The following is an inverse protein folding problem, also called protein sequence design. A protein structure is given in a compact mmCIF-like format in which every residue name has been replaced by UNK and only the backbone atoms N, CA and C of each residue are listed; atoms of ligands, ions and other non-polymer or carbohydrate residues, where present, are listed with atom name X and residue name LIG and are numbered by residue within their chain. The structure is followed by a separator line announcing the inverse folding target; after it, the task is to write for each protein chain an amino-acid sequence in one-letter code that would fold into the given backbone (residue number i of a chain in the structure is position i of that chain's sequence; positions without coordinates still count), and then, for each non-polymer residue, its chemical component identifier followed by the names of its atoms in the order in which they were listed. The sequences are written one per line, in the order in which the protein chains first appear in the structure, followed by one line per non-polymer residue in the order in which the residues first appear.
data_IF_769823977933
#
_entry.id   IF_769823977933
#
_cell.length_a   1.000
_cell.length_b   1.000
_cell.length_c   1.000
_cell.angle_alpha   90.00
_cell.angle_beta   90.00
_cell.angle_gamma   90.00
#
_symmetry.space_group_name_H-M   'P 1'
#
loop_
_entity.id
_entity.type
_entity.pdbx_description
1 polymer ?
#
# COMPACT_ATOMS: atom_id res chain seq x y z
N UNK A 1 8.29 7.01 -28.72
CA UNK A 1 7.16 6.86 -28.37
C UNK A 1 7.68 6.35 -26.61
N UNK A 2 7.85 7.82 -25.53
CA UNK A 2 8.35 6.87 -24.59
C UNK A 2 7.56 5.62 -23.30
N UNK A 3 8.28 4.93 -22.68
CA UNK A 3 7.42 3.65 -21.99
C UNK A 3 6.73 4.92 -21.07
N UNK A 4 6.98 5.97 -20.22
CA UNK A 4 6.27 6.32 -19.62
C UNK A 4 4.99 6.59 -19.98
N UNK A 5 4.37 7.44 -21.10
CA UNK A 5 3.35 7.41 -22.00
C UNK A 5 2.82 6.66 -22.14
N UNK A 6 2.59 5.21 -21.92
CA UNK A 6 1.79 3.97 -21.50
C UNK A 6 1.77 3.85 -19.93
N UNK A 7 2.13 4.66 -18.98
CA UNK A 7 1.64 4.95 -17.85
C UNK A 7 1.18 5.86 -17.40
N UNK A 8 0.26 6.43 -18.23
CA UNK A 8 -0.87 7.25 -17.76
C UNK A 8 -1.51 6.52 -17.04
N UNK A 9 -1.44 6.45 -15.89
CA UNK A 9 -2.08 5.32 -14.98
C UNK A 9 -3.52 6.52 -15.06
N UNK A 10 -4.56 6.56 -15.39
CA UNK A 10 -5.82 6.88 -15.71
C UNK A 10 -6.34 6.50 -14.21
N UNK A 11 -6.16 7.82 -13.32
CA UNK A 11 -6.52 7.61 -11.82
C UNK A 11 -8.16 7.98 -11.97
N UNK A 12 -8.88 7.58 -13.09
CA UNK A 12 -10.03 7.75 -13.24
C UNK A 12 -11.44 6.21 -12.87
N UNK A 13 -10.83 6.06 -11.64
CA UNK A 13 -11.30 5.45 -10.64
C UNK A 13 -11.55 4.19 -10.80
N UNK A 14 -11.55 3.09 -9.40
CA UNK A 14 -12.52 2.29 -9.94
C UNK A 14 -14.02 2.24 -10.44
N UNK A 15 -13.99 1.95 -11.52
CA UNK A 15 -15.12 2.16 -12.68
C UNK A 15 -16.23 0.73 -11.42
N UNK A 16 -17.32 1.41 -11.49
CA UNK A 16 -18.41 -0.03 -11.08
C UNK A 16 -19.14 -0.31 -12.53
N UNK A 17 -19.38 -1.32 -12.75
CA UNK A 17 -18.93 -2.21 -12.07
C UNK A 17 -17.31 -3.14 -11.96
N UNK A 18 -16.45 -3.16 -10.93
CA UNK A 18 -15.04 -3.18 -11.04
C UNK A 18 -14.30 -4.34 -11.83
N UNK A 19 -13.69 -4.42 -12.63
CA UNK A 19 -13.10 -5.93 -13.60
C UNK A 19 -12.12 -5.95 -12.92
N UNK A 20 -11.83 -7.84 -12.79
CA UNK A 20 -10.41 -8.19 -12.18
C UNK A 20 -9.58 -7.79 -13.53
N UNK A 21 -8.40 -7.37 -12.79
CA UNK A 21 -7.06 -6.79 -13.22
C UNK A 21 -6.02 -7.76 -13.48
N UNK A 22 -5.34 -8.13 -14.62
CA UNK A 22 -4.19 -8.79 -14.59
C UNK A 22 -2.63 -7.36 -14.61
N UNK A 23 -2.00 -8.19 -14.28
CA UNK A 23 -0.65 -7.07 -14.60
C UNK A 23 -0.44 -7.39 -15.71
N UNK A 24 0.02 -5.64 -16.20
CA UNK A 24 0.28 -5.50 -17.52
C UNK A 24 1.34 -6.47 -18.04
N UNK A 25 1.93 -6.77 -17.41
CA UNK A 25 3.26 -7.27 -17.87
C UNK A 25 3.18 -8.59 -17.06
N UNK A 26 4.62 -9.82 -17.91
CA UNK A 26 4.73 -10.71 -16.99
C UNK A 26 5.29 -10.80 -15.66
N UNK A 27 4.97 -11.56 -14.50
CA UNK A 27 5.66 -11.68 -13.39
C UNK A 27 7.19 -11.56 -13.08
N UNK A 28 7.84 -12.27 -14.52
CA UNK A 28 9.12 -11.71 -14.13
C UNK A 28 9.63 -11.04 -14.52
N UNK A 29 9.15 -9.86 -15.70
CA UNK A 29 9.53 -8.89 -15.39
C UNK A 29 9.48 -7.93 -13.98
N UNK A 30 8.40 -7.96 -13.17
CA UNK A 30 8.22 -7.08 -12.10
C UNK A 30 9.37 -7.52 -10.81
N UNK A 31 9.50 -8.97 -11.15
CA UNK A 31 10.98 -9.23 -10.70
C UNK A 31 12.16 -9.23 -10.48
N UNK A 32 12.40 -8.70 -11.95
CA UNK A 32 13.62 -8.43 -12.64
C UNK A 32 14.03 -7.21 -12.19
N UNK A 33 12.80 -6.16 -12.24
CA UNK A 33 12.59 -4.72 -12.09
C UNK A 33 13.36 -4.58 -10.99
N UNK A 34 12.87 -5.23 -9.67
CA UNK A 34 12.79 -4.70 -8.39
C UNK A 34 14.27 -5.07 -8.30
N UNK A 35 14.78 -6.56 -8.74
CA UNK A 35 16.22 -7.10 -8.54
C UNK A 35 17.35 -6.13 -8.98
N UNK A 36 16.96 -5.76 -10.37
CA UNK A 36 17.97 -5.10 -10.70
C UNK A 36 17.83 -3.42 -10.41
N UNK A 37 17.07 -2.48 -10.32
CA UNK A 37 17.03 -1.26 -10.02
C UNK A 37 16.87 -1.10 -8.75
N UNK A 38 16.35 -1.56 -8.11
CA UNK A 38 15.97 -1.12 -6.44
C UNK A 38 14.67 -0.67 -6.26
N UNK A 39 14.68 -0.26 -4.90
CA UNK A 39 13.11 0.08 -4.20
C UNK A 39 13.00 1.42 -5.14
N UNK A 40 13.64 2.61 -4.58
CA UNK A 40 13.37 3.76 -5.33
C UNK A 40 13.46 4.08 -6.29
N UNK A 41 13.69 3.61 -7.63
CA UNK A 41 13.63 4.11 -8.90
C UNK A 41 12.74 4.34 -9.75
N UNK A 42 12.26 4.94 -10.55
CA UNK A 42 10.79 5.37 -10.99
C UNK A 42 10.21 4.44 -11.75
N UNK A 43 10.84 3.66 -12.38
CA UNK A 43 10.51 2.07 -12.61
C UNK A 43 9.96 1.35 -11.52
N UNK A 44 10.56 0.74 -10.92
CA UNK A 44 10.39 0.31 -9.76
C UNK A 44 8.60 0.72 -9.16
N UNK A 45 8.79 2.16 -8.84
CA UNK A 45 7.51 2.69 -8.33
C UNK A 45 6.40 2.66 -9.29
N UNK A 46 6.36 2.34 -10.38
CA UNK A 46 5.83 2.48 -11.54
C UNK A 46 5.13 0.94 -11.13
N UNK A 47 6.22 -0.10 -11.14
CA UNK A 47 5.72 -1.27 -10.93
C UNK A 47 4.60 -1.80 -10.27
N UNK A 48 5.16 -1.15 -8.81
CA UNK A 48 4.51 -1.17 -7.86
C UNK A 48 2.83 -0.44 -7.88
N UNK A 49 3.13 0.51 -8.66
CA UNK A 49 1.61 1.52 -8.83
C UNK A 49 1.15 0.08 -10.00
N UNK A 50 0.78 -0.46 -10.65
CA UNK A 50 0.44 -1.39 -10.94
C UNK A 50 0.20 -2.68 -10.56
N UNK A 51 1.30 -3.70 -9.67
CA UNK A 51 1.01 -4.32 -8.91
C UNK A 51 -0.39 -4.16 -7.93
N UNK A 52 -0.39 -2.66 -7.15
CA UNK A 52 -0.96 -2.80 -5.59
C UNK A 52 -2.02 -2.18 -6.76
N UNK A 53 -2.65 -1.89 -7.89
CA UNK A 53 -3.91 -1.57 -8.29
C UNK A 53 -4.55 -2.75 -8.60
N UNK A 54 -3.76 -3.69 -9.36
CA UNK A 54 -4.49 -5.01 -10.06
C UNK A 54 -4.59 -6.17 -8.47
N UNK A 55 -3.50 -5.83 -7.24
CA UNK A 55 -4.36 -6.62 -5.96
C UNK A 55 -5.81 -6.16 -5.76
N UNK A 56 -5.97 -4.86 -5.74
CA UNK A 56 -7.09 -4.20 -5.05
C UNK A 56 -8.73 -4.29 -5.96
N UNK A 57 -8.34 -4.46 -7.36
CA UNK A 57 -9.27 -4.44 -8.42
C UNK A 57 -9.44 -5.99 -8.07
N UNK A 58 -8.90 -6.85 -7.79
CA UNK A 58 -8.85 -8.26 -7.43
C UNK A 58 -9.45 -8.60 -6.40
N UNK A 59 -9.34 -7.75 -5.55
CA UNK A 59 -9.90 -8.30 -3.95
C UNK A 59 -11.37 -7.84 -4.61
N UNK A 60 -11.94 -6.21 -5.08
CA UNK A 60 -12.89 -5.93 -5.33
C UNK A 60 -13.55 -6.72 -5.84
N UNK A 61 -12.81 -6.84 -7.26
CA UNK A 61 -14.16 -8.03 -7.91
C UNK A 61 -14.64 -9.40 -7.12
N UNK A 62 -13.86 -9.83 -6.65
CA UNK A 62 -14.21 -10.92 -5.90
C UNK A 62 -15.07 -10.59 -4.73
N UNK A 63 -15.08 -9.35 -3.68
CA UNK A 63 -15.98 -8.71 -3.15
C UNK A 63 -17.16 -8.53 -4.06
N UNK A 64 -17.87 -8.34 -4.85
CA UNK A 64 -18.81 -8.06 -5.81
C UNK A 64 -19.03 -9.41 -6.39
N UNK A 65 -18.39 -10.18 -6.68
CA UNK A 65 -19.01 -11.64 -7.01
C UNK A 65 -18.54 -13.05 -6.32
N UNK A 66 -19.17 -12.58 -4.73
CA UNK A 66 -19.26 -13.54 -3.83
C UNK A 66 -19.38 -15.14 -4.26
N UNK A 67 -20.69 -15.38 -5.15
CA UNK A 67 -20.77 -16.61 -5.95
C UNK A 67 -19.93 -17.16 -6.79
N UNK A 68 -19.29 -16.60 -7.24
CA UNK A 68 -18.73 -16.56 -8.20
C UNK A 68 -17.14 -17.34 -7.95
N UNK A 69 -16.95 -17.43 -6.61
CA UNK A 69 -15.67 -17.70 -6.15
C UNK A 69 -15.08 -19.08 -6.58
N UNK A 70 -15.32 -19.94 -7.37
CA UNK A 70 -15.39 -20.68 -8.32
C UNK A 70 -14.71 -20.05 -9.49
N UNK A 71 -13.53 -19.09 -8.87
CA UNK A 71 -13.18 -18.39 -10.08
C UNK A 71 -11.97 -18.97 -10.65
N UNK A 72 -12.28 -20.04 -12.08
CA UNK A 72 -11.42 -21.01 -12.00
C UNK A 72 -9.88 -20.84 -12.08
N UNK A 73 -9.42 -21.90 -11.71
CA UNK A 73 -8.17 -22.06 -11.25
C UNK A 73 -7.35 -21.02 -11.62
N UNK A 74 -7.12 -20.72 -12.75
CA UNK A 74 -6.37 -19.19 -13.61
C UNK A 74 -6.41 -18.20 -12.91
N UNK A 75 -7.93 -17.75 -12.37
CA UNK A 75 -7.13 -16.13 -11.47
C UNK A 75 -7.35 -16.40 -10.07
N UNK A 76 -7.33 -17.26 -9.14
CA UNK A 76 -7.01 -17.66 -8.43
C UNK A 76 -5.34 -18.18 -8.15
N UNK A 77 -4.73 -18.58 -9.38
CA UNK A 77 -3.53 -18.58 -9.12
C UNK A 77 -2.60 -17.34 -9.92
N UNK A 78 -3.38 -16.93 -10.95
CA UNK A 78 -2.82 -15.42 -11.06
C UNK A 78 -3.27 -14.44 -9.88
N UNK A 79 -4.08 -14.61 -8.83
CA UNK A 79 -4.17 -13.44 -7.60
C UNK A 79 -3.14 -13.70 -6.62
N UNK A 80 -3.17 -15.09 -6.36
CA UNK A 80 -1.94 -15.30 -5.83
C UNK A 80 0.01 -14.81 -5.93
N UNK A 81 0.04 -15.31 -7.43
CA UNK A 81 1.33 -14.76 -7.92
C UNK A 81 1.45 -13.22 -7.79
N UNK A 82 -0.28 -12.72 -8.04
CA UNK A 82 -0.20 -11.27 -7.54
C UNK A 82 0.22 -10.85 -6.27
N UNK A 83 -0.43 -11.35 -5.28
CA UNK A 83 -0.10 -11.23 -3.71
C UNK A 83 1.04 -10.95 -3.29
N UNK A 84 1.79 -12.73 -3.93
CA UNK A 84 3.47 -12.98 -3.93
C UNK A 84 4.01 -11.67 -4.43
N UNK A 85 3.87 -11.00 -6.00
CA UNK A 85 4.88 -10.19 -5.88
C UNK A 85 4.75 -8.53 -4.93
N UNK A 86 3.34 -8.55 -4.79
CA UNK A 86 3.09 -7.35 -4.05
C UNK A 86 3.94 -7.71 -2.18
N UNK A 87 3.97 -8.40 -2.05
CA UNK A 87 4.68 -8.72 -0.80
C UNK A 87 6.27 -8.82 -1.20
N UNK A 88 6.83 -9.32 -1.78
CA UNK A 88 8.07 -8.62 -2.67
C UNK A 88 8.57 -7.49 -2.57
N UNK A 89 7.47 -6.46 -3.52
CA UNK A 89 7.50 -5.22 -3.48
C UNK A 89 7.37 -4.42 -2.17
N UNK A 90 6.83 -4.89 -1.14
CA UNK A 90 6.75 -4.44 0.43
C UNK A 90 8.13 -4.66 1.14
N UNK A 91 8.45 -6.23 1.29
CA UNK A 91 9.71 -6.22 1.80
C UNK A 91 11.07 -5.51 1.69
N UNK A 92 11.12 -5.34 0.55
CA UNK A 92 12.40 -4.72 -0.78
C UNK A 92 12.00 -2.98 0.17
N UNK A 93 10.68 -2.55 0.90
CA UNK A 93 10.44 -1.10 0.96
C UNK A 93 10.34 -0.14 -0.66
N UNK A 94 9.52 -0.78 -1.28
CA UNK A 94 9.07 -0.06 -2.00
C UNK A 94 7.83 1.54 -1.39
N UNK A 95 8.27 2.57 -1.61
CA UNK A 95 7.34 3.55 -1.44
C UNK A 95 6.18 3.60 -1.83
N UNK A 96 5.22 3.84 -0.65
CA UNK A 96 3.77 4.23 -1.26
C UNK A 96 4.02 5.49 -1.31
N UNK A 97 2.52 5.94 -2.10
CA UNK A 97 1.94 7.23 -2.43
C UNK A 97 1.04 7.41 -1.69
N UNK A 98 0.38 8.66 -1.73
CA UNK A 98 -0.44 9.06 -1.17
C UNK A 98 -1.61 8.91 -1.97
N UNK A 99 -1.36 8.41 -3.15
CA UNK A 99 -2.43 8.18 -4.12
C UNK A 99 -2.82 6.79 -3.93
N UNK A 100 -2.23 6.07 -3.41
CA UNK A 100 -2.21 4.56 -3.13
C UNK A 100 -3.42 4.13 -1.94
N UNK A 101 -3.27 5.34 -1.06
CA UNK A 101 -4.79 5.27 0.25
C UNK A 101 -5.83 4.79 -0.54
N UNK A 102 -6.45 6.11 -1.95
CA UNK A 102 -7.98 5.93 -2.31
C UNK A 102 -8.25 4.29 -2.20
N UNK A 103 -6.92 3.19 -2.87
CA UNK A 103 -7.22 1.91 -3.36
C UNK A 103 -7.28 1.06 -1.60
N UNK A 104 -6.16 1.42 -1.25
CA UNK A 104 -6.01 0.59 0.18
C UNK A 104 -7.30 0.72 1.22
N UNK A 105 -7.81 1.82 1.15
CA UNK A 105 -9.03 2.02 2.32
C UNK A 105 -10.12 1.57 1.38
N UNK A 106 -10.29 0.86 0.81
CA UNK A 106 -11.66 0.13 -0.28
C UNK A 106 -10.75 -1.22 -0.35
N UNK A 107 -9.95 -1.73 -0.01
CA UNK A 107 -9.61 -3.34 0.62
C UNK A 107 -10.37 -3.73 1.51
N UNK A 108 -11.13 -4.96 1.63
CA UNK A 108 -11.15 -6.10 2.56
C UNK A 108 -10.23 -6.85 2.87
N UNK A 109 -9.20 -7.51 1.54
CA UNK A 109 -8.20 -8.59 2.11
C UNK A 109 -7.10 -7.83 2.84
N UNK A 110 -6.75 -8.49 4.31
CA UNK A 110 -5.69 -8.04 5.05
C UNK A 110 -4.35 -7.88 4.00
N UNK A 111 -4.24 -8.67 3.43
CA UNK A 111 -2.96 -9.48 2.96
C UNK A 111 -2.54 -7.78 2.20
N UNK A 112 -3.24 -7.11 1.77
CA UNK A 112 -2.89 -6.44 1.16
C UNK A 112 -2.49 -5.09 1.72
N UNK A 113 -3.88 -4.98 2.72
CA UNK A 113 -3.47 -3.41 3.83
C UNK A 113 -2.68 -3.25 4.60
N UNK A 114 -2.44 -4.83 5.38
CA UNK A 114 -1.09 -5.22 6.62
C UNK A 114 0.26 -4.51 6.12
N UNK A 115 0.24 -4.46 5.05
CA UNK A 115 1.98 -4.36 4.66
C UNK A 115 1.96 -2.60 4.78
N UNK A 116 1.15 -1.92 4.65
CA UNK A 116 1.02 -0.54 4.44
C UNK A 116 0.79 0.02 5.84
N UNK A 117 -0.09 -0.87 7.27
CA UNK A 117 0.41 -0.71 8.62
C UNK A 117 1.69 -1.44 9.11
N UNK A 118 1.94 -2.26 8.73
CA UNK A 118 3.67 -2.53 9.12
C UNK A 118 4.74 -2.20 8.61
N UNK A 119 4.64 -1.61 7.49
CA UNK A 119 5.94 -1.57 6.52
C UNK A 119 6.03 0.15 5.90
N UNK A 120 5.11 0.76 4.97
CA UNK A 120 4.97 1.76 5.10
C UNK A 120 5.10 2.70 6.27
N UNK A 121 3.60 3.23 6.77
CA UNK A 121 3.38 3.69 7.30
C UNK A 121 4.45 4.21 8.63
N UNK A 122 4.76 3.17 9.47
CA UNK A 122 5.65 3.73 10.19
C UNK A 122 6.99 4.46 9.66
N UNK A 123 7.07 4.17 8.45
CA UNK A 123 8.58 4.93 7.89
C UNK A 123 8.14 5.72 7.74
N UNK A 124 7.04 6.78 7.00
CA UNK A 124 6.08 7.55 6.72
C UNK A 124 6.63 8.74 7.85
N UNK A 125 6.07 8.06 8.87
CA UNK A 125 5.75 8.50 10.26
C UNK A 125 7.68 9.00 11.04
N UNK A 126 7.89 8.52 10.36
CA UNK A 126 9.46 8.55 11.39
C UNK A 126 9.27 7.70 12.23
N UNK A 127 8.71 6.79 12.59
CA UNK A 127 8.03 5.80 14.40
C UNK A 127 9.42 5.65 14.65
N UNK A 128 10.37 4.96 14.03
CA UNK A 128 11.60 4.20 14.39
C UNK A 128 12.68 4.85 14.46
N UNK A 129 13.31 5.40 15.09
CA UNK A 129 14.48 6.13 15.67
C UNK A 129 15.31 5.98 14.55
N UNK A 130 16.59 6.46 14.29
CA UNK A 130 17.41 6.33 13.39
C UNK A 130 18.63 4.87 13.90
N UNK A 131 18.33 4.43 14.79
CA UNK A 131 19.31 3.64 15.27
C UNK A 131 18.81 2.27 14.57
N UNK A 132 17.43 2.14 14.95
CA UNK A 132 16.78 1.04 13.93
C UNK A 132 17.27 0.73 12.44
N UNK A 133 17.57 1.66 11.92
CA UNK A 133 17.73 1.34 10.47
C UNK A 133 19.46 1.34 10.18
N UNK A 134 20.35 1.31 11.65
CA UNK A 134 21.84 1.43 11.81
C UNK A 134 22.17 -0.36 12.02
N UNK A 135 21.12 -0.86 12.61
CA UNK A 135 21.85 -2.68 12.55
C UNK A 135 21.38 -3.78 11.64
N UNK A 136 20.43 -3.29 10.63
CA UNK A 136 20.18 -3.78 9.63
C UNK A 136 20.83 -3.62 7.87
N UNK A 137 21.40 -3.80 7.68
CA UNK A 137 22.66 -3.11 6.93
C UNK A 137 23.82 -3.69 6.38
N UNK A 138 23.24 -4.92 5.58
CA UNK A 138 24.06 -5.99 4.77
C UNK A 138 24.32 -4.97 3.44
N UNK A 139 24.80 -3.96 2.64
CA UNK A 139 25.13 -3.54 1.40
C UNK A 139 23.59 -3.42 0.40
N UNK A 140 22.16 -3.04 0.95
CA UNK A 140 21.40 -2.70 -0.15
C UNK A 140 20.98 -1.14 0.33
N UNK A 141 21.10 0.05 -0.65
CA UNK A 141 20.63 1.11 -0.23
C UNK A 141 20.16 1.63 0.75
N UNK A 142 20.64 2.53 1.24
CA UNK A 142 19.77 3.54 2.44
C UNK A 142 18.65 3.78 1.75
N UNK A 143 17.52 3.41 2.10
CA UNK A 143 16.05 3.57 1.76
C UNK A 143 16.52 5.17 2.38
N UNK A 144 16.66 6.39 1.98
CA UNK A 144 16.05 8.02 2.11
C UNK A 144 14.54 8.08 1.95
N UNK A 145 13.70 7.65 3.15
CA UNK A 145 12.75 8.43 2.84
C UNK A 145 12.39 9.60 3.79
N UNK A 146 13.49 9.82 3.89
CA UNK A 146 13.24 11.10 4.97
C UNK A 146 13.19 12.91 4.05
N UNK A 147 13.72 12.76 2.34
CA UNK A 147 13.48 14.09 1.66
C UNK A 147 12.59 14.24 0.72
N UNK A 148 11.81 13.14 0.68
CA UNK A 148 10.65 12.95 -0.55
C UNK A 148 9.36 13.25 0.07
N UNK A 149 8.93 12.74 1.72
CA UNK A 149 7.51 12.80 1.95
C UNK A 149 7.12 13.56 3.07
N UNK A 150 6.16 14.01 2.52
CA UNK A 150 5.64 15.19 3.07
C UNK A 150 4.64 14.08 4.38
N UNK A 151 4.96 14.56 5.97
CA UNK A 151 4.49 14.07 6.84
C UNK A 151 3.33 14.63 6.83
N UNK A 152 2.53 15.83 6.86
CA UNK A 152 1.63 16.46 7.14
C UNK A 152 0.58 16.18 5.96
N UNK A 153 0.64 15.84 5.12
CA UNK A 153 0.22 16.05 3.56
C UNK A 153 -0.61 14.35 4.30
N UNK A 154 0.39 13.08 4.71
CA UNK A 154 -0.24 12.05 4.74
C UNK A 154 -1.28 11.90 5.79
N UNK A 155 -0.93 12.63 6.90
CA UNK A 155 -1.47 13.10 8.30
C UNK A 155 -3.25 13.41 7.96
N UNK A 156 -2.92 14.63 7.17
CA UNK A 156 -4.21 15.50 6.62
C UNK A 156 -5.24 14.39 6.15
N UNK A 157 -4.71 13.05 4.63
CA UNK A 157 -5.01 12.35 4.59
C UNK A 157 -5.82 11.46 4.70
N UNK A 158 -5.33 11.05 6.32
CA UNK A 158 -5.48 9.55 6.86
C UNK A 158 -6.26 10.30 7.81
N UNK A 159 -6.47 11.62 8.12
CA UNK A 159 -7.38 12.36 8.98
C UNK A 159 -9.06 12.34 8.25
N UNK A 160 -8.56 12.52 7.16
CA UNK A 160 -9.55 13.49 5.60
C UNK A 160 -10.77 11.65 4.94
N UNK A 161 -9.98 10.78 5.92
CA UNK A 161 -10.72 9.88 5.51
C UNK A 161 -12.57 9.60 5.92
N UNK A 162 -13.01 9.14 4.97
CA UNK A 162 -14.17 9.47 5.19
C UNK A 162 -15.06 8.09 5.83
N UNK A 163 -16.19 7.93 6.22
CA UNK A 163 -16.99 6.56 6.44
C UNK A 163 -16.63 5.67 5.16
N UNK A 164 -16.62 5.85 4.21
CA UNK A 164 -16.68 4.85 2.78
C UNK A 164 -15.42 4.03 3.02
N UNK A 165 -14.56 4.30 3.78
CA UNK A 165 -13.35 3.49 4.21
C UNK A 165 -13.71 1.77 4.63
N UNK A 166 -12.90 0.84 4.24
CA UNK A 166 -13.64 -0.53 4.49
C UNK A 166 -13.32 -0.40 6.35
N UNK A 167 -13.86 -1.55 6.79
CA UNK A 167 -14.03 -2.31 8.30
C UNK A 167 -12.41 -2.37 8.50
N UNK A 168 -11.95 -3.44 7.66
CA UNK A 168 -10.73 -4.11 7.67
C UNK A 168 -9.13 -2.68 8.00
N UNK A 169 -9.56 -1.71 6.86
CA UNK A 169 -8.95 -0.76 7.29
C UNK A 169 -8.93 0.58 8.49
N UNK A 170 -10.16 0.31 8.64
CA UNK A 170 -10.41 0.95 9.99
C UNK A 170 -9.82 0.35 11.29
N UNK A 171 -10.08 -1.30 11.42
CA UNK A 171 -9.40 -1.44 12.45
C UNK A 171 -8.14 -1.71 12.70
N UNK A 172 -7.43 -1.84 11.55
CA UNK A 172 -6.01 -1.86 11.40
C UNK A 172 -5.19 -0.60 11.20
N UNK A 173 -5.66 0.55 11.00
CA UNK A 173 -5.36 2.25 11.76
C UNK A 173 -5.99 2.22 13.10
N UNK A 174 -7.09 2.05 14.11
CA UNK A 174 -6.99 1.92 14.94
C UNK A 174 -5.96 1.40 16.22
N UNK A 175 -5.89 -0.07 15.57
CA UNK A 175 -4.69 -1.01 16.13
C UNK A 175 -3.60 -0.31 15.90
N UNK A 176 -2.91 0.30 14.72
CA UNK A 176 -1.66 0.43 14.57
C UNK A 176 -1.61 2.04 15.16
N UNK A 177 -2.73 2.92 15.30
CA UNK A 177 -2.85 4.07 16.42
C UNK A 177 -2.43 3.90 18.20
N UNK A 178 -3.38 2.39 18.54
CA UNK A 178 -3.30 2.20 19.70
C UNK A 178 -1.91 1.76 20.13
N UNK A 179 -1.22 1.14 19.53
CA UNK A 179 0.33 0.27 19.25
C UNK A 179 0.98 1.32 19.70
N UNK A 180 1.26 2.28 18.97
CA UNK A 180 1.77 3.98 18.78
C UNK A 180 1.48 4.80 19.10
N UNK A 181 0.62 4.82 20.43
CA UNK A 181 0.17 6.01 21.05
C UNK A 181 1.11 6.81 21.56
N UNK A 182 1.89 6.56 22.36
CA UNK A 182 2.69 7.31 22.97
C UNK A 182 4.00 7.85 22.26
N UNK A 183 4.46 7.03 20.89
CA UNK A 183 5.30 7.65 20.29
C UNK A 183 4.48 9.47 18.97
N UNK A 184 3.55 8.70 19.15
CA UNK A 184 2.37 9.34 17.91
C UNK A 184 2.22 10.66 18.69
N UNK A 185 1.85 10.59 20.27
CA UNK A 185 2.17 11.97 21.44
C UNK A 185 2.85 12.96 21.44
N UNK A 186 4.42 11.80 21.51
CA UNK A 186 5.69 12.61 22.04
C UNK A 186 5.82 13.92 20.77
N UNK A 187 5.68 13.33 19.27
CA UNK A 187 6.10 13.75 18.30
C UNK A 187 4.95 14.73 17.94
N UNK A 188 3.95 15.45 18.82
CA UNK A 188 2.71 16.18 18.73
C UNK A 188 2.31 16.51 17.31
N UNK A 189 2.33 14.82 16.65
CA UNK A 189 1.28 14.15 16.07
C UNK A 189 -0.10 14.41 16.11
N UNK A 190 -1.19 15.47 16.09
CA UNK A 190 -1.73 15.71 16.86
C UNK A 190 -3.26 15.11 15.89
N UNK A 191 -3.07 13.21 15.66
CA UNK A 191 -4.21 12.85 15.07
C UNK A 191 -5.74 13.78 16.03
N UNK A 192 -6.44 14.46 15.74
CA UNK A 192 -7.47 14.84 16.42
C UNK A 192 -8.43 14.54 16.22
N UNK A 193 -8.70 13.19 15.32
CA UNK A 193 -9.65 12.27 14.92
C UNK A 193 -9.53 10.85 15.02
N UNK A 194 -8.40 10.66 15.82
CA UNK A 194 -7.78 8.74 16.04
C UNK A 194 -8.14 9.05 17.58
N UNK A 195 -8.56 9.92 18.29
CA UNK A 195 -9.57 9.65 19.81
C UNK A 195 -10.77 9.28 19.51
N UNK A 196 -11.33 10.28 17.84
CA UNK A 196 -13.12 10.09 17.74
C UNK A 196 -13.03 8.36 17.41
N UNK A 197 -12.42 8.04 16.87
CA UNK A 197 -12.68 6.56 16.07
C UNK A 197 -11.80 5.50 17.47
N UNK A 198 -11.24 5.93 18.36
CA UNK A 198 -10.95 4.95 19.86
C UNK A 198 -12.10 4.88 20.56
N UNK A 199 -13.41 6.13 20.40
CA UNK A 199 -14.02 6.55 20.78
C UNK A 199 -15.56 6.75 20.72
N UNK A 200 -15.62 6.05 18.68
CA UNK A 200 -17.28 5.97 17.94
C UNK A 200 -17.39 4.45 17.77
N UNK A 201 -16.90 3.47 18.88
CA UNK A 201 -17.48 2.13 18.61
C UNK A 201 -18.04 2.25 20.15
#
# INVERSE_FOLDING_TARGET
MKILDMYKIDLHGLKDPVKFRFLKLSPIFYKWVIEIFGPCTEITKVCFDDILESCVCADLYLQQNPDQVILGDMKDSAFKSILSLYRDYCDEKVPFKILHLQYLTKSRAIDIIKPFFEIALPNILHLYGDNAQKNRSNNKLKVNYKNEVDVNEWIKKLEDLDDTSSETFKNLLAEFSEKNRYILRKKNLRYRNIQLLIYSF
#
